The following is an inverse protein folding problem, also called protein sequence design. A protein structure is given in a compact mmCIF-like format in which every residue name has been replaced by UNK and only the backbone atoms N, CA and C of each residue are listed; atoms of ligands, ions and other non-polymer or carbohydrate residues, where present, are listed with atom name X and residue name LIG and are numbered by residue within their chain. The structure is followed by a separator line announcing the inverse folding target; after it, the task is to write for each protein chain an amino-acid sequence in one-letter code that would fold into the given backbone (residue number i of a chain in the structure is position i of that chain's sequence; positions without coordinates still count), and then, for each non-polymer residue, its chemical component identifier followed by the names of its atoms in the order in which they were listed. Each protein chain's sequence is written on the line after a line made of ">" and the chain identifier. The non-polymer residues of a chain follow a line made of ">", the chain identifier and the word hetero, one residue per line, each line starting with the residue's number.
data_IF_892853211487
#
_entry.id   IF_892853211487
#
_cell.length_a   1.000
_cell.length_b   1.000
_cell.length_c   1.000
_cell.angle_alpha   90.00
_cell.angle_beta   90.00
_cell.angle_gamma   90.00
#
_symmetry.space_group_name_H-M   'P 1'
#
loop_
_entity.id
_entity.type
_entity.pdbx_description
1 polymer ?
#
# COMPACT_ATOMS: atom_id res chain seq x y z
N UNK A 1 14.79 17.64 5.52
CA UNK A 1 13.74 16.37 4.61
C UNK A 1 13.80 15.21 5.47
N UNK A 2 12.43 14.59 5.37
CA UNK A 2 12.76 13.20 6.36
C UNK A 2 13.16 12.03 5.58
N UNK A 3 13.78 10.76 6.24
CA UNK A 3 13.65 9.81 5.43
C UNK A 3 12.51 9.06 4.87
N UNK A 4 11.25 9.06 5.37
CA UNK A 4 10.13 8.68 5.18
C UNK A 4 9.88 8.80 4.10
N UNK A 5 9.43 10.39 3.68
CA UNK A 5 9.15 11.06 2.25
C UNK A 5 10.27 10.54 1.25
N UNK A 6 11.24 10.48 1.57
CA UNK A 6 12.51 9.47 0.60
C UNK A 6 12.19 7.95 0.19
N UNK A 7 11.99 7.00 1.25
CA UNK A 7 11.63 5.83 1.09
C UNK A 7 10.09 5.79 0.64
N UNK A 8 9.18 6.66 0.80
CA UNK A 8 8.24 6.60 0.01
C UNK A 8 8.44 7.02 -1.45
N UNK A 9 8.83 7.81 -1.85
CA UNK A 9 9.45 8.06 -3.16
C UNK A 9 10.19 7.05 -4.22
N UNK A 10 10.95 6.38 -3.36
CA UNK A 10 11.90 5.04 -3.89
C UNK A 10 10.83 3.87 -4.28
N UNK A 11 10.13 3.86 -3.75
CA UNK A 11 8.93 2.27 -3.50
C UNK A 11 8.05 2.36 -4.07
N UNK A 12 7.53 4.22 -4.67
CA UNK A 12 6.80 4.14 -5.78
C UNK A 12 7.09 4.33 -7.24
N UNK A 13 8.72 4.70 -7.29
CA UNK A 13 9.44 5.02 -8.37
C UNK A 13 10.17 3.25 -8.61
N UNK A 14 9.77 2.62 -7.84
CA UNK A 14 10.65 1.03 -7.96
C UNK A 14 9.28 0.46 -8.45
N UNK A 15 7.73 0.57 -7.99
CA UNK A 15 6.70 -0.19 -8.31
C UNK A 15 6.24 0.25 -10.18
N UNK A 16 6.10 1.33 -9.64
CA UNK A 16 5.96 2.28 -11.09
C UNK A 16 7.22 1.39 -12.50
N UNK A 17 8.11 1.28 -12.08
CA UNK A 17 9.36 0.81 -13.35
C UNK A 17 8.74 -0.73 -13.43
N UNK A 18 8.58 -1.03 -12.25
CA UNK A 18 7.88 -2.81 -12.42
C UNK A 18 6.95 -3.01 -13.19
N UNK A 19 5.93 -2.23 -13.14
CA UNK A 19 4.77 -2.34 -14.02
C UNK A 19 4.99 -1.89 -15.39
N UNK A 20 5.88 -0.87 -15.82
CA UNK A 20 6.08 -0.48 -16.79
C UNK A 20 7.13 -1.51 -17.78
N UNK A 21 7.92 -2.40 -16.89
CA UNK A 21 8.33 -3.41 -17.42
C UNK A 21 7.41 -4.22 -17.77
N UNK A 22 6.66 -4.98 -16.84
CA UNK A 22 5.74 -6.02 -17.56
C UNK A 22 4.39 -5.57 -16.85
N UNK A 23 3.31 -5.06 -17.85
CA UNK A 23 2.03 -4.69 -16.80
C UNK A 23 1.42 -6.03 -16.42
N UNK A 24 1.78 -7.54 -16.46
CA UNK A 24 1.59 -8.41 -15.02
C UNK A 24 1.92 -8.22 -13.39
N UNK A 25 3.26 -7.97 -13.67
CA UNK A 25 3.67 -7.35 -12.45
C UNK A 25 2.58 -6.49 -11.59
N UNK A 26 1.26 -5.64 -12.41
CA UNK A 26 0.67 -5.16 -11.33
C UNK A 26 -0.03 -6.22 -10.90
N UNK A 27 -0.71 -7.40 -11.43
CA UNK A 27 -1.56 -8.17 -10.63
C UNK A 27 -0.94 -9.11 -9.27
N UNK A 28 0.58 -8.97 -9.55
CA UNK A 28 1.07 -9.59 -8.43
C UNK A 28 1.55 -8.57 -7.00
N UNK A 29 1.93 -7.19 -7.39
CA UNK A 29 2.23 -6.40 -6.28
C UNK A 29 0.40 -6.00 -6.11
N UNK A 30 -0.60 -6.02 -6.64
CA UNK A 30 -2.04 -5.93 -5.85
C UNK A 30 -1.77 -7.27 -4.98
N UNK A 31 -1.54 -8.33 -5.38
CA UNK A 31 -2.00 -9.53 -4.49
C UNK A 31 -1.10 -9.42 -3.27
N UNK A 32 0.27 -9.13 -3.17
CA UNK A 32 1.00 -8.38 -2.36
C UNK A 32 0.36 -7.48 -1.24
N UNK A 33 -0.25 -6.24 -1.67
CA UNK A 33 -0.59 -5.24 -0.94
C UNK A 33 -2.17 -6.00 -0.46
N UNK A 34 -2.61 -6.88 -1.08
CA UNK A 34 -3.93 -7.55 -0.34
C UNK A 34 -3.70 -8.13 0.84
N UNK A 35 -2.62 -9.06 0.13
CA UNK A 35 -2.21 -10.06 2.01
C UNK A 35 -1.68 -8.96 2.61
N UNK A 36 -0.43 -7.95 2.55
CA UNK A 36 -0.28 -7.25 3.92
C UNK A 36 -1.31 -6.77 4.44
N UNK A 37 -1.99 -6.16 3.51
CA UNK A 37 -3.25 -4.67 4.48
C UNK A 37 -3.89 -5.92 5.66
N UNK A 38 -4.20 -7.13 4.50
CA UNK A 38 -5.36 -7.48 5.73
C UNK A 38 -4.32 -8.07 7.25
N UNK A 39 -3.30 -8.37 6.81
CA UNK A 39 -2.23 -8.93 7.92
C UNK A 39 -2.28 -7.69 9.15
N UNK A 40 -1.84 -6.50 8.20
CA UNK A 40 -1.90 -5.64 9.14
C UNK A 40 -3.16 -4.59 9.65
N UNK A 41 -4.04 -5.27 9.43
CA UNK A 41 -5.80 -5.04 9.97
C UNK A 41 -5.84 -6.20 11.12
N UNK A 42 -5.21 -7.58 10.72
CA UNK A 42 -5.35 -8.38 12.11
C UNK A 42 -4.23 -7.69 13.31
N UNK A 43 -3.29 -7.26 12.68
CA UNK A 43 -2.17 -6.70 14.06
C UNK A 43 -2.77 -5.73 14.81
N UNK A 44 -3.53 -4.49 13.95
CA UNK A 44 -4.05 -3.34 14.57
C UNK A 44 -5.29 -3.71 15.41
N UNK A 45 -5.86 -4.73 15.44
CA UNK A 45 -7.08 -4.81 15.83
C UNK A 45 -6.59 -5.75 17.19
N UNK A 46 -5.25 -5.76 17.66
CA UNK A 46 -4.65 -6.24 19.18
C UNK A 46 -4.38 -4.83 19.58
N UNK A 47 -4.11 -3.80 18.58
CA UNK A 47 -3.44 -2.67 20.01
C UNK A 47 -3.85 -1.02 19.04
N UNK A 48 -3.80 -0.95 17.74
CA UNK A 48 -3.63 0.11 17.77
C UNK A 48 -5.07 0.67 17.27
N UNK A 49 -5.40 2.38 17.55
CA UNK A 49 -6.66 2.79 17.20
C UNK A 49 -6.98 2.99 15.97
N UNK A 50 -8.24 2.77 15.64
CA UNK A 50 -8.54 2.87 14.19
C UNK A 50 -8.61 4.15 13.31
N UNK A 51 -8.58 5.08 14.14
CA UNK A 51 -7.96 6.42 13.58
C UNK A 51 -6.69 6.11 12.71
N UNK A 52 -5.51 5.58 13.53
CA UNK A 52 -4.17 5.45 13.11
C UNK A 52 -4.50 4.59 11.94
N UNK A 53 -4.47 3.89 12.04
CA UNK A 53 -4.75 2.83 10.75
C UNK A 53 -5.51 2.98 9.04
N UNK A 54 -6.46 3.90 9.78
CA UNK A 54 -7.43 4.38 8.93
C UNK A 54 -6.65 5.44 7.97
N UNK A 55 -5.87 6.72 8.87
CA UNK A 55 -5.72 7.60 8.55
C UNK A 55 -3.73 6.96 7.55
N UNK A 56 -3.16 5.85 8.00
CA UNK A 56 -2.36 5.41 6.98
C UNK A 56 -2.77 4.36 5.54
N UNK A 57 -3.83 4.10 5.81
CA UNK A 57 -4.75 3.44 4.38
C UNK A 57 -4.85 4.73 3.20
N UNK A 58 -5.56 5.81 4.25
CA UNK A 58 -5.71 6.76 3.30
C UNK A 58 -4.36 7.71 2.60
N UNK A 59 -3.53 7.50 3.34
CA UNK A 59 -1.98 7.92 2.49
C UNK A 59 -1.64 7.13 1.96
N UNK A 60 -1.51 6.19 1.87
CA UNK A 60 -1.48 5.07 1.46
C UNK A 60 -1.67 4.99 -0.35
N UNK A 61 -3.22 4.84 -0.32
CA UNK A 61 -4.10 4.84 -1.21
C UNK A 61 -3.90 6.21 -1.92
N UNK A 62 -3.45 7.58 -1.60
CA UNK A 62 -3.36 8.11 -2.53
C UNK A 62 -1.95 8.26 -3.40
N UNK A 63 -0.95 6.95 -3.01
CA UNK A 63 0.47 7.07 -3.78
C UNK A 63 -0.42 5.75 -4.60
N UNK A 64 -0.66 5.02 -4.07
CA UNK A 64 -1.07 3.41 -4.85
C UNK A 64 -1.91 3.54 -5.86
N UNK A 65 -2.95 4.23 -6.01
CA UNK A 65 -4.48 4.76 -6.77
C UNK A 65 -3.48 4.95 -8.62
N UNK A 66 -2.74 5.97 -8.39
CA UNK A 66 -1.93 6.64 -9.69
C UNK A 66 -1.23 5.56 -10.47
N UNK A 67 -0.90 4.51 -9.48
CA UNK A 67 -0.21 3.08 -10.42
C UNK A 67 -0.73 2.04 -11.07
N UNK A 68 -2.33 2.36 -10.42
CA UNK A 68 -3.38 1.44 -11.20
C UNK A 68 -3.45 0.21 -9.72
N UNK A 69 -3.05 0.15 -8.65
CA UNK A 69 -3.54 -0.91 -7.76
C UNK A 69 -4.87 -0.53 -6.98
N UNK A 70 -5.63 -1.16 -6.95
CA UNK A 70 -7.06 -1.05 -6.19
C UNK A 70 -7.05 -0.92 -4.55
N UNK A 71 -8.01 -0.56 -4.27
CA UNK A 71 -7.90 -0.55 -2.44
C UNK A 71 -8.16 -1.89 -2.19
N UNK A 72 -7.85 -2.39 -1.27
CA UNK A 72 -8.25 -3.77 -0.77
C UNK A 72 -9.06 -3.82 0.08
N UNK A 73 -10.05 -5.12 -0.41
CA UNK A 73 -11.12 -5.37 0.72
C UNK A 73 -10.75 -5.44 1.99
N UNK A 74 -11.22 -5.27 3.09
CA UNK A 74 -10.41 -5.25 4.21
C UNK A 74 -11.81 -5.84 5.07
N UNK A 75 -11.41 -6.78 5.80
CA UNK A 75 -12.43 -7.21 6.93
C UNK A 75 -13.05 -5.59 8.31
N UNK A 76 -14.32 -5.56 8.28
CA UNK A 76 -14.71 -4.25 9.02
C UNK A 76 -14.67 -5.07 10.39
#
# INVERSE_FOLDING_TARGET
>A
MRDETRHISYARALVKALIEDDPANLDVIQRWQDESLRLFVEVARGGARRERWEGFLSSYYKIARPLGLRPTALPV
#
